data_IF_027074737019
#
_entry.id   IF_027074737019
#
_cell.length_a   1.000
_cell.length_b   1.000
_cell.length_c   1.000
_cell.angle_alpha   90.00
_cell.angle_beta   90.00
_cell.angle_gamma   90.00
#
_symmetry.space_group_name_H-M   'P 1'
#
loop_
_entity.id
_entity.type
_entity.pdbx_description
1 polymer ?
#
# COMPACT_ATOMS: atom_id res chain seq x y z
N UNK A 1 33.35 0.62 12.34
CA UNK A 1 34.24 1.30 13.32
C UNK A 1 33.64 1.03 14.72
N UNK A 2 34.13 0.53 15.58
CA UNK A 2 34.10 0.36 17.18
C UNK A 2 32.61 -0.01 17.25
N UNK A 3 32.91 -1.44 17.83
CA UNK A 3 32.87 -2.23 19.12
C UNK A 3 32.52 -1.52 20.63
N UNK A 4 31.89 -1.99 21.02
CA UNK A 4 31.82 -2.40 22.83
C UNK A 4 30.24 -2.93 23.57
N UNK A 5 30.23 -4.23 24.04
CA UNK A 5 30.18 -4.49 25.43
C UNK A 5 29.40 -4.28 26.23
N UNK A 6 29.11 -5.35 27.12
CA UNK A 6 28.23 -4.82 28.89
C UNK A 6 27.24 -5.48 28.89
N UNK A 7 26.75 -6.94 29.13
CA UNK A 7 27.26 -7.37 30.67
C UNK A 7 26.09 -7.21 31.12
N UNK A 8 24.93 -7.47 31.91
CA UNK A 8 24.10 -7.64 32.74
C UNK A 8 24.12 -8.79 33.50
N UNK A 9 25.34 -9.03 35.00
CA UNK A 9 24.83 -10.00 36.10
C UNK A 9 23.65 -9.43 36.58
N UNK A 10 23.01 -10.11 37.48
CA UNK A 10 22.84 -11.16 38.81
C UNK A 10 21.95 -11.93 39.35
N UNK A 11 22.08 -12.81 39.91
CA UNK A 11 21.74 -13.43 41.48
C UNK A 11 21.85 -14.88 41.56
N UNK A 12 23.05 -15.10 42.19
CA UNK A 12 23.02 -15.72 43.70
C UNK A 12 21.89 -15.98 44.44
N UNK A 13 22.36 -17.25 44.89
CA UNK A 13 22.16 -17.94 46.83
C UNK A 13 23.34 -18.85 46.43
N UNK A 14 24.41 -19.13 47.34
CA UNK A 14 24.75 -19.25 48.64
C UNK A 14 24.92 -20.96 48.51
N UNK A 15 26.21 -21.99 48.99
CA UNK A 15 27.16 -21.52 49.56
C UNK A 15 27.09 -22.58 50.70
N UNK A 16 28.39 -23.08 51.23
CA UNK A 16 28.74 -23.71 52.11
C UNK A 16 30.48 -24.69 51.73
N UNK A 17 31.29 -24.23 52.07
CA UNK A 17 31.89 -25.13 52.11
C UNK A 17 32.45 -26.01 53.15
N UNK A 18 32.37 -27.15 53.85
CA UNK A 18 33.42 -27.65 55.03
C UNK A 18 34.38 -28.11 54.54
N UNK A 19 35.58 -28.27 54.60
CA UNK A 19 37.12 -28.57 54.62
C UNK A 19 36.90 -29.07 56.04
N UNK A 20 37.06 -30.31 56.50
CA UNK A 20 38.49 -30.87 57.22
C UNK A 20 39.41 -32.27 56.91
N UNK A 21 40.02 -32.18 57.15
CA UNK A 21 41.84 -32.79 57.31
C UNK A 21 41.52 -33.74 58.03
N UNK A 22 42.28 -35.10 57.66
CA UNK A 22 42.89 -36.29 58.73
C UNK A 22 42.26 -37.35 58.10
N UNK A 23 43.36 -38.61 58.13
CA UNK A 23 44.40 -38.50 58.08
C UNK A 23 44.33 -40.32 58.37
N UNK A 24 45.58 -41.02 56.96
CA UNK A 24 45.95 -42.07 56.85
C UNK A 24 45.41 -42.99 57.84
N UNK A 25 44.99 -44.41 57.33
CA UNK A 25 44.82 -45.71 57.42
C UNK A 25 44.26 -46.50 57.13
N UNK A 26 44.99 -47.60 56.48
CA UNK A 26 44.76 -48.99 56.22
C UNK A 26 43.81 -49.36 55.16
N UNK A 27 44.70 -50.22 54.23
CA UNK A 27 44.40 -51.35 53.34
C UNK A 27 43.06 -51.29 52.90
N UNK A 28 42.43 -51.47 52.13
CA UNK A 28 41.47 -52.25 51.31
C UNK A 28 42.03 -52.74 50.29
N UNK A 29 42.75 -53.81 49.57
CA UNK A 29 43.05 -54.38 48.46
C UNK A 29 42.47 -54.26 47.32
N UNK A 30 42.77 -53.54 46.44
CA UNK A 30 42.53 -53.12 44.97
C UNK A 30 41.96 -54.88 44.08
N UNK A 31 41.34 -55.01 44.08
CA UNK A 31 40.74 -55.91 43.17
C UNK A 31 40.75 -55.16 42.19
N UNK A 32 41.27 -55.10 41.14
CA UNK A 32 41.27 -54.71 39.82
C UNK A 32 40.23 -55.67 38.93
N UNK A 33 38.74 -55.02 38.50
CA UNK A 33 38.04 -55.82 37.68
C UNK A 33 39.27 -55.50 36.19
N UNK A 34 39.49 -56.81 35.37
CA UNK A 34 40.03 -57.00 34.24
C UNK A 34 39.01 -56.29 33.39
N UNK A 35 39.75 -55.78 31.95
CA UNK A 35 39.05 -54.76 31.12
C UNK A 35 38.46 -55.72 30.43
N UNK A 36 37.92 -56.28 30.76
CA UNK A 36 36.50 -57.38 29.86
C UNK A 36 35.79 -57.48 30.66
N UNK A 37 35.32 -57.26 32.32
CA UNK A 37 34.28 -56.88 33.15
C UNK A 37 33.98 -55.52 32.76
N UNK A 38 35.16 -54.56 32.37
CA UNK A 38 34.44 -53.58 32.37
C UNK A 38 33.44 -53.38 30.79
N UNK A 39 34.11 -53.97 30.17
CA UNK A 39 33.87 -53.85 28.29
C UNK A 39 32.06 -54.37 28.61
N UNK A 40 31.50 -55.68 29.07
CA UNK A 40 30.63 -56.31 28.92
C UNK A 40 29.29 -55.69 30.07
N UNK A 41 30.18 -54.45 31.21
CA UNK A 41 28.85 -53.76 31.76
C UNK A 41 28.80 -52.63 31.07
N UNK A 42 29.35 -51.47 30.13
CA UNK A 42 29.02 -51.01 29.04
C UNK A 42 28.51 -51.36 27.87
N UNK A 43 28.22 -52.61 27.31
CA UNK A 43 27.56 -53.01 26.62
C UNK A 43 25.96 -53.37 26.95
N UNK A 44 25.91 -53.86 28.25
CA UNK A 44 24.76 -53.73 28.87
C UNK A 44 23.94 -51.91 28.87
N UNK A 45 24.57 -50.62 29.24
CA UNK A 45 24.19 -49.95 29.49
C UNK A 45 24.27 -49.24 28.00
N UNK A 46 24.68 -49.68 27.03
CA UNK A 46 24.17 -49.16 25.37
C UNK A 46 23.05 -49.46 25.39
N UNK A 47 22.57 -50.96 25.57
CA UNK A 47 21.31 -51.61 25.19
C UNK A 47 20.14 -51.30 25.70
N UNK A 48 20.38 -50.28 27.19
CA UNK A 48 19.57 -49.67 28.13
C UNK A 48 18.94 -47.83 27.67
N UNK A 49 20.32 -47.81 27.21
CA UNK A 49 20.34 -46.61 26.58
C UNK A 49 19.49 -46.53 25.31
N UNK A 50 19.58 -47.73 24.09
CA UNK A 50 18.86 -47.86 23.18
C UNK A 50 17.18 -48.39 23.18
N UNK A 51 17.02 -48.42 24.36
CA UNK A 51 15.61 -49.42 25.07
C UNK A 51 14.62 -48.15 25.54
N UNK A 52 15.39 -47.05 25.76
CA UNK A 52 13.96 -46.07 25.83
C UNK A 52 13.62 -45.46 24.30
N UNK A 53 12.96 -46.30 23.74
CA UNK A 53 11.73 -46.46 23.20
C UNK A 53 11.16 -45.05 23.33
N UNK A 54 10.58 -43.70 22.51
CA UNK A 54 9.75 -42.66 23.05
C UNK A 54 8.37 -43.63 23.52
N UNK A 55 7.44 -43.16 24.46
CA UNK A 55 6.10 -43.72 24.82
C UNK A 55 5.51 -44.25 23.23
N UNK A 56 4.70 -44.61 23.04
CA UNK A 56 3.56 -44.84 21.72
C UNK A 56 3.27 -44.23 22.21
N UNK A 57 2.97 -43.11 21.00
CA UNK A 57 1.70 -42.07 20.81
C UNK A 57 0.25 -42.67 19.94
N UNK A 58 0.25 -44.05 19.78
CA UNK A 58 -0.95 -44.30 19.06
C UNK A 58 -0.77 -45.88 18.74
N UNK A 59 -1.58 -46.90 18.83
CA UNK A 59 -2.22 -48.01 18.53
C UNK A 59 -1.86 -48.51 16.40
N UNK A 60 -0.93 -48.91 16.35
CA UNK A 60 -1.05 -49.38 14.93
C UNK A 60 -2.11 -50.01 14.39
N UNK A 61 -2.34 -48.79 13.09
CA UNK A 61 -3.22 -49.57 12.06
C UNK A 61 -4.62 -49.04 12.36
N UNK A 62 -4.74 -47.74 13.44
CA UNK A 62 -5.79 -47.17 13.73
C UNK A 62 -6.01 -45.46 12.36
N UNK A 63 -7.38 -45.30 12.46
CA UNK A 63 -6.97 -44.44 11.75
C UNK A 63 -7.74 -42.85 12.48
N UNK A 64 -7.24 -41.98 12.43
CA UNK A 64 -8.42 -40.38 13.27
C UNK A 64 -8.08 -39.35 12.26
N UNK A 65 -9.67 -38.36 12.56
CA UNK A 65 -9.23 -37.04 12.20
C UNK A 65 -8.09 -36.39 12.56
N UNK A 66 -7.40 -35.68 11.72
CA UNK A 66 -6.70 -34.53 12.32
C UNK A 66 -6.10 -32.76 11.41
N UNK A 67 -6.17 -32.37 11.77
CA UNK A 67 -5.87 -30.71 11.14
C UNK A 67 -4.25 -30.19 12.01
N UNK A 68 -3.47 -29.89 11.10
CA UNK A 68 -2.48 -29.29 11.66
C UNK A 68 -1.94 -27.63 11.37
N UNK A 69 -3.57 -27.20 10.98
CA UNK A 69 -4.10 -25.67 10.91
C UNK A 69 -4.17 -25.10 12.18
N UNK A 70 -3.58 -23.67 12.57
CA UNK A 70 -3.82 -23.04 13.43
C UNK A 70 -5.56 -23.23 13.98
N UNK A 71 -5.59 -22.95 15.24
CA UNK A 71 -6.98 -22.87 16.15
C UNK A 71 -8.23 -22.69 15.26
N UNK A 72 -9.36 -23.33 15.00
CA UNK A 72 -10.42 -22.40 14.95
C UNK A 72 -10.22 -22.02 13.36
N UNK A 73 -9.39 -22.52 12.20
CA UNK A 73 -9.35 -22.92 10.94
C UNK A 73 -9.76 -23.50 10.52
N UNK A 74 -9.87 -24.98 10.62
CA UNK A 74 -10.39 -25.90 10.62
C UNK A 74 -12.41 -26.14 9.69
N UNK A 75 -12.37 -26.43 9.31
CA UNK A 75 -13.57 -26.69 8.12
C UNK A 75 -14.23 -25.47 8.14
N UNK A 76 -13.49 -24.12 8.02
CA UNK A 76 -13.73 -22.98 7.43
C UNK A 76 -13.16 -22.82 5.73
N UNK A 77 -13.80 -22.10 5.15
CA UNK A 77 -13.68 -21.72 3.94
C UNK A 77 -12.84 -22.97 3.35
N UNK A 78 -11.56 -22.70 2.59
CA UNK A 78 -11.12 -23.39 2.16
C UNK A 78 -10.66 -24.90 2.49
N UNK A 79 -10.18 -24.47 3.84
CA UNK A 79 -9.72 -25.37 4.87
C UNK A 79 -10.16 -26.85 5.30
N UNK A 80 -9.89 -28.23 5.37
CA UNK A 80 -10.42 -29.25 5.41
C UNK A 80 -9.90 -29.99 6.26
N UNK A 81 -10.30 -30.67 7.21
CA UNK A 81 -9.24 -31.65 8.21
C UNK A 81 -9.20 -32.70 7.18
N UNK A 82 -8.19 -33.50 7.33
CA UNK A 82 -7.36 -34.54 7.36
C UNK A 82 -7.60 -35.89 7.78
N UNK A 83 -7.48 -37.06 7.49
CA UNK A 83 -7.45 -38.61 7.96
C UNK A 83 -5.42 -38.82 8.11
N UNK A 84 -5.36 -38.71 9.93
CA UNK A 84 -4.07 -39.61 9.80
C UNK A 84 -3.80 -40.91 10.18
N UNK A 85 -3.18 -41.50 10.25
CA UNK A 85 -3.09 -43.04 10.52
C UNK A 85 -1.93 -43.96 11.15
N UNK A 86 -1.98 -44.74 12.45
CA UNK A 86 -1.09 -44.97 13.04
C UNK A 86 -0.37 -45.63 12.71
N UNK A 87 1.64 -45.69 12.08
CA UNK A 87 2.28 -46.63 11.67
C UNK A 87 2.45 -47.59 12.86
N UNK A 88 3.19 -48.94 12.15
CA UNK A 88 3.59 -49.94 13.12
C UNK A 88 4.57 -49.55 13.62
N UNK A 89 5.28 -48.53 13.93
CA UNK A 89 6.21 -47.84 14.60
C UNK A 89 5.53 -46.84 15.73
N UNK A 90 3.95 -47.31 16.22
CA UNK A 90 3.06 -46.37 17.19
C UNK A 90 3.45 -44.98 17.37
N UNK A 91 3.33 -44.59 16.35
CA UNK A 91 3.35 -43.27 15.71
C UNK A 91 2.54 -42.64 14.62
N UNK A 92 2.25 -41.29 14.52
CA UNK A 92 1.22 -40.73 13.99
C UNK A 92 1.87 -40.27 12.53
N UNK A 93 1.51 -40.79 11.55
CA UNK A 93 1.65 -40.75 9.94
C UNK A 93 1.06 -38.84 9.63
N UNK A 94 1.50 -38.81 8.67
CA UNK A 94 0.84 -37.01 7.85
C UNK A 94 -0.19 -37.29 8.40
N UNK A 95 -0.64 -36.43 8.38
CA UNK A 95 -2.30 -36.00 7.73
C UNK A 95 -2.72 -36.15 6.36
N UNK A 96 -3.03 -37.15 6.08
CA UNK A 96 -3.70 -36.69 4.29
C UNK A 96 -4.72 -36.35 4.57
N UNK A 97 -4.72 -35.64 3.22
CA UNK A 97 -5.99 -35.07 2.94
C UNK A 97 -6.44 -33.37 3.41
N UNK A 98 -5.92 -32.97 4.61
CA UNK A 98 -5.90 -31.47 4.97
C UNK A 98 -5.20 -30.69 4.30
N UNK A 99 -6.70 -29.30 4.48
CA UNK A 99 -5.82 -28.07 3.37
C UNK A 99 -5.86 -27.26 4.82
N UNK A 100 -4.59 -26.76 4.41
CA UNK A 100 -4.31 -25.67 5.30
C UNK A 100 -4.59 -24.41 4.65
N UNK A 101 -4.61 -23.44 5.55
CA UNK A 101 -5.01 -21.92 5.45
C UNK A 101 -3.65 -21.51 4.53
N UNK A 102 -3.79 -20.73 3.90
CA UNK A 102 -2.76 -19.94 2.60
C UNK A 102 -2.89 -18.30 2.79
N UNK A 103 -2.40 -17.69 2.20
CA UNK A 103 -2.52 -16.04 2.64
C UNK A 103 -3.77 -15.88 1.31
N UNK A 104 -4.65 -14.61 1.55
CA UNK A 104 -5.78 -14.46 1.05
C UNK A 104 -5.57 -13.78 -0.23
N UNK A 105 -5.90 -14.71 -1.46
CA UNK A 105 -6.18 -13.64 -3.05
C UNK A 105 -8.00 -13.09 -2.85
N UNK A 106 -7.88 -12.61 -3.58
CA UNK A 106 -9.38 -11.96 -4.40
C UNK A 106 -10.03 -13.32 -5.23
N UNK A 107 -10.19 -14.23 -4.89
CA UNK A 107 -11.07 -14.92 -5.70
C UNK A 107 -12.40 -15.69 -5.69
N UNK A 108 -12.71 -14.80 -4.25
CA UNK A 108 -14.26 -14.49 -3.77
C UNK A 108 -14.08 -16.04 -2.89
N UNK A 109 -13.29 -16.34 -2.38
CA UNK A 109 -13.27 -17.44 -0.99
C UNK A 109 -12.38 -17.49 -0.24
N UNK A 110 -12.29 -17.77 0.99
CA UNK A 110 -11.69 -17.91 1.99
C UNK A 110 -10.62 -18.95 2.40
N UNK A 111 -9.44 -18.26 2.18
CA UNK A 111 -8.21 -18.54 1.41
C UNK A 111 -7.16 -18.85 3.17
N UNK A 112 -7.55 -18.11 3.97
CA UNK A 112 -6.85 -17.82 5.32
C UNK A 112 -7.76 -18.97 5.96
N UNK A 113 -8.98 -19.03 6.23
CA UNK A 113 -9.69 -20.07 7.14
C UNK A 113 -10.13 -19.12 8.16
N UNK A 114 -10.02 -18.10 8.17
CA UNK A 114 -10.63 -16.89 9.17
C UNK A 114 -11.93 -15.90 9.31
N UNK A 115 -12.76 -17.36 8.15
CA UNK A 115 -14.31 -16.53 7.98
C UNK A 115 -14.53 -15.39 7.43
N UNK A 116 -13.61 -15.15 6.56
CA UNK A 116 -14.20 -13.15 5.86
C UNK A 116 -13.52 -14.10 4.52
N UNK A 117 -14.57 -14.09 3.49
CA UNK A 117 -14.32 -14.09 2.23
C UNK A 117 -13.27 -13.00 2.00
N UNK A 118 -12.25 -12.94 1.18
CA UNK A 118 -10.85 -12.08 0.59
C UNK A 118 -10.80 -10.83 1.84
N UNK A 119 -10.96 -11.23 2.95
CA UNK A 119 -9.82 -9.64 3.94
C UNK A 119 -8.86 -9.34 3.77
N UNK A 120 -8.55 -7.96 3.84
CA UNK A 120 -7.84 -7.24 3.17
C UNK A 120 -7.94 -7.14 1.60
N UNK A 121 -9.29 -7.61 1.15
CA UNK A 121 -9.41 -7.36 -0.06
C UNK A 121 -11.15 -6.31 -0.07
N UNK A 122 -11.09 -6.05 1.55
CA UNK A 122 -12.36 -5.26 1.74
C UNK A 122 -12.95 -4.32 0.77
N UNK A 123 -12.68 -3.56 0.07
CA UNK A 123 -13.46 -3.11 -0.53
C UNK A 123 -14.19 -3.31 -2.16
N UNK A 124 -13.86 -4.64 -2.15
CA UNK A 124 -14.34 -5.58 -3.12
C UNK A 124 -16.29 -5.40 -3.30
N UNK A 125 -16.74 -5.09 -4.58
CA UNK A 125 -18.72 -4.62 -4.67
C UNK A 125 -18.40 -3.40 -3.70
N UNK A 126 -17.50 -2.37 -3.46
CA UNK A 126 -17.81 -1.15 -2.92
C UNK A 126 -17.69 -0.23 -4.23
N UNK A 127 -18.16 0.99 -4.04
CA UNK A 127 -18.20 2.18 -5.53
C UNK A 127 -16.85 2.87 -5.40
N UNK A 128 -16.20 3.11 -6.33
CA UNK A 128 -14.93 3.66 -6.62
C UNK A 128 -15.54 5.17 -7.72
N UNK A 129 -14.43 5.55 -7.77
CA UNK A 129 -14.14 6.53 -8.53
C UNK A 129 -12.73 6.48 -9.15
N UNK A 130 -12.57 7.39 -10.70
CA UNK A 130 -11.10 7.68 -11.21
C UNK A 130 -11.61 8.51 -11.92
N UNK A 131 -10.18 9.53 -12.22
CA UNK A 131 -10.31 10.75 -13.04
C UNK A 131 -11.08 11.77 -12.24
N UNK A 132 -10.94 13.36 -12.42
CA UNK A 132 -11.73 14.08 -12.31
C UNK A 132 -12.16 14.91 -13.16
N UNK A 133 -12.91 16.26 -13.08
CA UNK A 133 -13.49 16.90 -13.67
C UNK A 133 -14.84 15.97 -14.41
N UNK A 134 -14.82 16.59 -16.16
CA UNK A 134 -15.59 16.01 -16.64
C UNK A 134 -15.13 14.32 -17.06
N UNK A 135 -13.92 13.98 -16.96
CA UNK A 135 -13.47 12.50 -17.21
C UNK A 135 -13.70 11.93 -15.44
N UNK A 136 -14.21 12.43 -15.04
CA UNK A 136 -14.36 11.80 -13.60
C UNK A 136 -15.95 10.53 -13.74
N UNK A 137 -15.37 9.30 -13.44
CA UNK A 137 -16.61 8.19 -13.47
C UNK A 137 -16.54 7.38 -12.40
N UNK A 138 -17.48 6.78 -12.37
CA UNK A 138 -17.97 6.20 -11.01
C UNK A 138 -18.09 4.39 -11.87
N UNK A 139 -17.44 3.43 -10.74
CA UNK A 139 -17.52 2.25 -10.73
C UNK A 139 -17.40 1.49 -9.55
N UNK A 140 -17.03 0.41 -9.68
CA UNK A 140 -17.02 -0.92 -8.51
C UNK A 140 -15.36 -1.52 -8.02
N UNK A 141 -15.25 -1.32 -7.29
CA UNK A 141 -13.84 -2.30 -6.81
C UNK A 141 -14.04 -3.86 -7.34
N UNK A 142 -13.29 -4.46 -8.03
CA UNK A 142 -13.49 -5.49 -8.34
C UNK A 142 -12.05 -6.65 -7.99
N UNK A 143 -12.09 -7.23 -8.24
CA UNK A 143 -10.84 -8.09 -7.96
C UNK A 143 -9.70 -8.24 -9.23
N UNK A 144 -8.99 -8.17 -9.16
CA UNK A 144 -7.66 -8.44 -10.98
C UNK A 144 -7.92 -9.83 -11.12
N UNK A 145 -7.73 -9.71 -12.42
CA UNK A 145 -7.89 -10.85 -12.70
C UNK A 145 -7.16 -12.26 -12.14
N UNK A 146 -5.99 -11.77 -11.72
CA UNK A 146 -4.89 -12.48 -11.14
C UNK A 146 -5.25 -12.91 -9.39
N UNK A 147 -5.92 -12.11 -9.01
CA UNK A 147 -6.69 -12.43 -7.85
C UNK A 147 -5.75 -11.80 -6.57
N UNK A 148 -4.24 -10.70 -7.45
CA UNK A 148 -3.75 -9.85 -6.28
C UNK A 148 -3.77 -8.98 -5.45
N UNK A 149 -5.10 -8.15 -6.17
CA UNK A 149 -5.15 -6.95 -5.89
C UNK A 149 -6.78 -6.61 -6.32
N UNK A 150 -7.46 -5.64 -5.63
CA UNK A 150 -8.24 -5.08 -6.15
C UNK A 150 -8.10 -3.97 -6.71
N UNK A 151 -9.15 -3.76 -7.77
CA UNK A 151 -8.95 -2.92 -8.83
C UNK A 151 -10.34 -1.96 -8.79
N UNK A 152 -10.40 -0.79 -9.33
CA UNK A 152 -11.67 -0.25 -9.48
C UNK A 152 -11.80 -0.34 -10.89
N UNK A 153 -13.28 -0.95 -11.31
CA UNK A 153 -13.19 -1.16 -13.11
C UNK A 153 -13.97 -0.03 -13.66
N UNK A 154 -14.24 1.31 -13.11
CA UNK A 154 -14.55 2.32 -13.85
C UNK A 154 -13.87 2.90 -15.09
N UNK A 155 -14.71 3.05 -16.12
CA UNK A 155 -14.83 3.37 -17.13
C UNK A 155 -13.49 4.75 -17.45
N UNK A 156 -12.46 4.74 -18.66
CA UNK A 156 -11.47 5.34 -18.49
C UNK A 156 -12.12 6.51 -19.39
N UNK A 157 -12.64 7.75 -18.99
CA UNK A 157 -12.78 8.81 -20.24
C UNK A 157 -11.16 9.35 -20.58
N UNK A 158 -11.82 9.22 -21.44
CA UNK A 158 -10.17 9.94 -22.59
C UNK A 158 -10.71 11.29 -22.16
N UNK A 159 -9.79 12.54 -21.85
CA UNK A 159 -9.56 13.74 -22.02
C UNK A 159 -10.03 14.34 -23.37
N UNK A 160 -10.28 15.43 -23.52
CA UNK A 160 -10.67 16.10 -24.42
C UNK A 160 -10.27 17.83 -24.91
N UNK A 161 -9.96 18.24 -25.77
CA UNK A 161 -9.49 19.46 -26.04
C UNK A 161 -10.49 20.87 -25.15
N UNK A 162 -9.75 21.34 -24.30
CA UNK A 162 -10.54 22.63 -23.37
C UNK A 162 -11.63 22.88 -24.38
N UNK A 163 -13.35 23.32 -23.84
CA UNK A 163 -13.82 24.03 -24.54
C UNK A 163 -14.38 25.14 -23.21
N UNK A 164 -14.61 26.22 -23.51
CA UNK A 164 -14.87 27.40 -22.91
C UNK A 164 -16.60 27.04 -22.22
N UNK A 165 -16.69 26.43 -21.14
CA UNK A 165 -17.92 26.33 -20.57
C UNK A 165 -17.68 25.86 -19.38
N UNK A 166 -16.54 26.23 -18.51
CA UNK A 166 -15.98 26.30 -16.77
C UNK A 166 -16.32 24.84 -16.36
N UNK A 167 -15.74 23.78 -17.16
CA UNK A 167 -15.87 22.53 -16.92
C UNK A 167 -14.23 21.77 -17.43
N UNK A 168 -13.98 21.17 -16.56
CA UNK A 168 -12.35 20.58 -16.80
C UNK A 168 -12.58 19.41 -17.74
N UNK A 169 -12.01 19.72 -19.04
CA UNK A 169 -12.67 18.99 -20.37
C UNK A 169 -11.20 18.03 -20.52
N UNK A 170 -10.27 18.20 -20.50
CA UNK A 170 -8.74 17.37 -20.51
C UNK A 170 -8.22 17.20 -19.07
N UNK A 171 -8.98 17.07 -18.06
CA UNK A 171 -9.59 16.46 -17.07
C UNK A 171 -8.07 16.95 -16.11
N UNK A 172 -7.34 18.22 -16.50
CA UNK A 172 -5.87 18.40 -15.92
C UNK A 172 -6.13 19.13 -14.30
N UNK A 173 -6.94 19.04 -14.14
CA UNK A 173 -7.53 19.87 -12.98
C UNK A 173 -7.89 21.26 -12.65
N UNK A 174 -7.74 22.21 -13.76
CA UNK A 174 -8.14 23.27 -14.05
C UNK A 174 -9.25 23.53 -15.29
N UNK A 175 -10.52 23.95 -14.94
CA UNK A 175 -11.22 24.46 -16.08
C UNK A 175 -11.18 25.39 -16.62
N UNK A 176 -11.28 25.26 -18.43
CA UNK A 176 -10.83 26.12 -19.10
C UNK A 176 -9.37 26.82 -19.31
N UNK A 177 -8.51 26.04 -18.93
CA UNK A 177 -7.29 26.31 -19.40
C UNK A 177 -6.42 26.08 -20.35
N UNK A 178 -4.78 26.67 -20.74
CA UNK A 178 -4.21 26.42 -21.59
C UNK A 178 -4.98 26.82 -23.41
N UNK A 179 -5.01 26.09 -24.20
CA UNK A 179 -5.52 26.11 -25.30
C UNK A 179 -7.15 25.99 -25.57
N UNK A 180 -7.92 26.62 -24.95
CA UNK A 180 -9.37 27.06 -24.97
C UNK A 180 -9.80 27.10 -26.06
N UNK A 181 -10.87 25.89 -27.18
CA UNK A 181 -10.36 25.89 -28.87
C UNK A 181 -12.16 27.29 -28.39
N UNK A 182 -11.70 28.21 -29.44
CA UNK A 182 -12.50 29.41 -30.21
C UNK A 182 -11.73 30.45 -29.55
N UNK A 183 -10.94 30.18 -28.54
CA UNK A 183 -10.10 31.57 -28.30
C UNK A 183 -8.74 32.06 -29.06
N UNK A 184 -8.26 33.22 -29.07
CA UNK A 184 -6.94 33.42 -29.54
C UNK A 184 -7.68 34.59 -31.00
N UNK A 185 -8.55 34.40 -31.59
CA UNK A 185 -8.72 34.52 -32.62
C UNK A 185 -9.00 36.52 -32.71
N UNK A 186 -9.12 37.25 -33.73
CA UNK A 186 -9.13 38.20 -33.72
C UNK A 186 -11.19 38.41 -33.97
N UNK A 187 -11.52 39.74 -33.07
CA UNK A 187 -12.95 40.30 -33.06
C UNK A 187 -12.61 41.53 -32.99
N UNK A 188 -13.69 42.09 -32.98
CA UNK A 188 -14.51 43.52 -33.10
C UNK A 188 -15.49 43.30 -31.73
N UNK A 189 -15.01 44.45 -30.83
CA UNK A 189 -15.59 44.77 -29.36
C UNK A 189 -16.86 45.53 -29.60
N UNK A 190 -17.23 46.22 -31.03
CA UNK A 190 -17.78 47.57 -30.89
C UNK A 190 -17.90 48.45 -30.50
N UNK A 191 -16.13 48.50 -29.79
CA UNK A 191 -16.11 50.12 -29.21
C UNK A 191 -15.39 51.25 -30.36
N UNK A 192 -16.20 52.53 -29.98
CA UNK A 192 -14.70 53.39 -30.66
C UNK A 192 -13.24 53.50 -30.45
N UNK A 193 -13.02 53.78 -31.60
CA UNK A 193 -11.21 53.73 -32.03
C UNK A 193 -10.46 53.11 -31.76
N UNK A 194 -9.12 52.87 -31.20
CA UNK A 194 -8.26 51.89 -30.81
C UNK A 194 -9.35 50.48 -30.34
N UNK A 195 -10.05 50.76 -29.51
CA UNK A 195 -10.80 49.77 -28.39
C UNK A 195 -11.19 48.93 -29.42
N UNK A 196 -11.29 49.21 -30.89
CA UNK A 196 -12.54 48.27 -31.38
C UNK A 196 -11.86 47.25 -31.39
N UNK A 197 -10.62 46.72 -32.15
CA UNK A 197 -9.97 45.46 -32.19
C UNK A 197 -9.61 45.14 -30.94
N UNK A 198 -10.16 43.52 -30.82
CA UNK A 198 -10.24 42.67 -29.91
C UNK A 198 -9.60 41.15 -30.39
N UNK A 199 -9.24 40.26 -29.31
CA UNK A 199 -9.37 39.07 -28.94
C UNK A 199 -10.34 38.63 -28.53
N UNK A 200 -10.92 37.17 -29.18
CA UNK A 200 -11.53 36.03 -28.52
C UNK A 200 -11.28 35.67 -27.28
N UNK A 201 -11.09 35.44 -25.98
CA UNK A 201 -11.02 34.75 -24.69
C UNK A 201 -12.04 34.21 -23.83
N UNK A 202 -11.63 33.22 -23.26
CA UNK A 202 -12.59 32.42 -22.53
C UNK A 202 -12.07 33.48 -21.30
N UNK A 203 -13.92 33.82 -20.62
CA UNK A 203 -14.10 34.82 -19.99
C UNK A 203 -15.61 34.12 -18.86
N UNK A 204 -15.50 33.67 -17.97
CA UNK A 204 -16.32 33.12 -17.18
C UNK A 204 -17.33 31.61 -17.89
N UNK A 205 -16.34 30.96 -18.21
CA UNK A 205 -16.90 29.49 -19.11
C UNK A 205 -17.92 30.24 -20.25
N UNK A 206 -17.84 31.55 -21.44
CA UNK A 206 -17.97 31.65 -22.39
C UNK A 206 -17.17 32.99 -23.21
N UNK A 207 -17.10 32.86 -24.37
CA UNK A 207 -16.10 33.30 -25.10
C UNK A 207 -16.55 34.42 -25.25
N UNK A 208 -15.93 35.49 -25.13
CA UNK A 208 -15.79 36.94 -25.40
C UNK A 208 -15.10 38.14 -25.91
N UNK A 209 -15.61 38.84 -26.88
CA UNK A 209 -14.33 39.52 -27.35
C UNK A 209 -13.88 40.71 -26.05
N UNK A 210 -12.57 40.45 -25.95
CA UNK A 210 -12.24 40.93 -25.25
C UNK A 210 -10.79 42.50 -25.78
N UNK A 211 -10.73 43.46 -26.09
CA UNK A 211 -10.21 44.38 -26.52
C UNK A 211 -8.80 44.27 -26.18
N UNK A 212 -7.98 44.45 -27.05
CA UNK A 212 -6.37 44.54 -27.08
C UNK A 212 -5.72 45.38 -26.74
N UNK A 213 -6.47 46.73 -26.59
CA UNK A 213 -5.96 47.80 -26.14
C UNK A 213 -7.31 48.59 -25.26
N UNK A 214 -6.69 49.15 -23.82
CA UNK A 214 -7.68 49.53 -22.94
C UNK A 214 -7.98 51.06 -23.09
N UNK A 215 -8.92 51.24 -23.32
CA UNK A 215 -9.29 53.68 -23.08
C UNK A 215 -8.40 53.89 -22.16
N UNK A 216 -7.24 54.47 -22.90
CA UNK A 216 -6.66 55.42 -21.99
C UNK A 216 -6.55 57.11 -22.63
N UNK A 217 -6.44 57.79 -21.65
CA UNK A 217 -6.64 59.20 -22.13
C UNK A 217 -5.96 59.95 -23.78
N UNK A 218 -6.55 60.90 -24.18
CA UNK A 218 -5.95 61.35 -25.47
C UNK A 218 -4.67 61.85 -25.26
N UNK A 219 -4.02 61.41 -26.57
CA UNK A 219 -2.41 61.84 -27.06
C UNK A 219 -2.51 62.83 -27.89
N UNK A 220 -3.62 63.50 -28.92
CA UNK A 220 -3.74 64.47 -30.27
C UNK A 220 -3.05 63.42 -30.93
N UNK A 221 -3.02 62.11 -31.55
CA UNK A 221 -2.53 61.35 -32.17
C UNK A 221 -3.50 60.60 -33.43
N UNK A 222 -4.50 61.67 -33.44
CA UNK A 222 -5.40 61.31 -34.70
C UNK A 222 -6.07 60.00 -34.81
N UNK A 223 -5.87 59.29 -33.17
CA UNK A 223 -6.56 58.16 -32.86
C UNK A 223 -7.52 58.36 -32.03
N UNK A 224 -8.86 57.80 -31.36
CA UNK A 224 -9.74 57.68 -30.61
C UNK A 224 -8.94 56.95 -29.46
N UNK A 225 -8.29 57.14 -28.75
CA UNK A 225 -7.60 56.78 -27.42
C UNK A 225 -8.36 56.16 -26.10
N UNK A 226 -9.27 56.95 -25.73
CA UNK A 226 -9.72 57.29 -25.01
C UNK A 226 -11.54 56.40 -24.94
N UNK A 227 -11.40 56.18 -26.27
CA UNK A 227 -13.02 55.49 -26.78
C UNK A 227 -14.25 55.44 -26.71
N UNK A 228 -14.32 56.89 -26.38
CA UNK A 228 -15.86 57.75 -26.78
C UNK A 228 -16.59 58.41 -28.06
N UNK A 229 -15.86 57.99 -29.07
CA UNK A 229 -16.08 58.52 -30.44
C UNK A 229 -15.66 60.23 -30.34
N UNK A 230 -14.99 60.59 -29.98
CA UNK A 230 -14.47 61.89 -30.43
C UNK A 230 -12.77 61.54 -30.55
N UNK A 231 -12.23 62.21 -31.29
CA UNK A 231 -10.56 62.12 -32.08
C UNK A 231 -10.23 63.17 -31.59
N UNK A 232 -9.06 62.94 -30.56
CA UNK A 232 -8.40 64.23 -29.89
C UNK A 232 -8.83 65.44 -29.37
N UNK A 233 -9.86 65.27 -28.64
CA UNK A 233 -10.94 65.91 -27.37
C UNK A 233 -10.07 65.69 -26.15
N UNK A 234 -9.84 66.62 -25.29
CA UNK A 234 -9.07 67.18 -24.21
C UNK A 234 -7.72 66.26 -24.13
N UNK A 235 -7.38 66.55 -24.79
CA UNK A 235 -5.50 66.23 -25.25
C UNK A 235 -5.02 67.08 -24.05
N UNK A 236 -3.98 65.44 -23.85
CA UNK A 236 -3.03 65.72 -22.84
C UNK A 236 -1.42 65.49 -23.54
N UNK A 237 -0.70 66.13 -22.61
CA UNK A 237 1.03 65.62 -23.07
C UNK A 237 0.95 64.21 -22.88
N UNK A 238 1.71 63.79 -24.05
CA UNK A 238 2.24 62.29 -23.71
C UNK A 238 3.46 62.11 -22.51
N UNK A 239 3.63 62.39 -22.08
CA UNK A 239 4.42 62.67 -20.63
C UNK A 239 3.19 62.73 -19.25
N UNK A 240 2.14 63.73 -19.44
CA UNK A 240 1.60 63.60 -18.94
C UNK A 240 0.84 62.31 -18.53
N UNK A 241 0.15 61.70 -19.71
CA UNK A 241 -0.43 60.54 -20.25
C UNK A 241 0.56 59.11 -19.64
N UNK A 242 1.50 58.97 -19.34
CA UNK A 242 2.53 57.87 -18.74
C UNK A 242 2.69 58.48 -17.59
N UNK A 243 2.66 59.50 -16.96
CA UNK A 243 2.40 59.49 -15.40
C UNK A 243 0.95 59.00 -14.82
N UNK A 244 -0.18 59.18 -15.68
CA UNK A 244 -1.75 58.69 -15.38
C UNK A 244 -1.26 56.92 -15.14
N UNK A 245 -0.87 56.56 -15.71
CA UNK A 245 -0.70 55.21 -16.09
C UNK A 245 0.40 54.66 -14.89
N UNK A 246 0.90 55.24 -14.10
CA UNK A 246 1.32 54.58 -13.27
C UNK A 246 1.06 54.63 -11.64
N UNK A 247 -0.41 55.36 -12.16
CA UNK A 247 -0.51 55.26 -10.38
C UNK A 247 -1.85 54.32 -10.57
N UNK A 248 -2.35 53.86 -11.49
CA UNK A 248 -3.39 52.67 -11.20
C UNK A 248 -2.58 51.25 -10.95
#
# INVERSE_FOLDING_TARGET
MDAQHGIHRRRRSAGRSVLLALGLGAGISAACATSDQVLEAQKELEIVEQKKRAPAECKPGIEEPCYSGPENTAGRGLCVEGIRRCGEDARWGACKGEVLPTREVCDGKDNDCDGIVDNGFERHGALCWRGQGACRSQGTWRCAADGSKSECDAPIIKPTAEICDGVDNDCDGTPDDGDVQGTGEACSTGKAGVCNAGTKKCVGGSIRCVQNVAPSVEICNNLDDDCDNTVDEDCISAEEAAEQLKKK
#
